data_IF_330690529761
#
_entry.id   IF_330690529761
#
_cell.length_a   1.000
_cell.length_b   1.000
_cell.length_c   1.000
_cell.angle_alpha   90.00
_cell.angle_beta   90.00
_cell.angle_gamma   90.00
#
_symmetry.space_group_name_H-M   'P 1'
#
loop_
_entity.id
_entity.type
_entity.pdbx_description
1 polymer ?
#
# COMPACT_ATOMS: atom_id res chain seq x y z
N UNK A 1 19.55 -10.25 21.20
CA UNK A 1 19.37 -10.02 20.15
C UNK A 1 18.35 -9.34 19.23
N UNK A 2 18.65 -8.04 18.85
CA UNK A 2 17.92 -6.70 18.73
C UNK A 2 17.83 -6.99 17.07
N UNK A 3 16.86 -7.63 16.58
CA UNK A 3 15.89 -7.61 15.66
C UNK A 3 15.81 -5.88 15.19
N UNK A 4 17.20 -5.85 14.43
CA UNK A 4 17.57 -4.41 13.54
C UNK A 4 16.17 -4.53 12.23
N UNK A 5 15.20 -4.87 12.16
CA UNK A 5 14.15 -4.70 11.50
C UNK A 5 14.32 -3.40 10.45
N UNK A 6 14.61 -3.74 9.16
CA UNK A 6 15.00 -2.32 8.15
C UNK A 6 13.83 -2.87 7.62
N UNK A 7 12.66 -1.82 7.74
CA UNK A 7 11.49 -2.08 6.62
C UNK A 7 11.79 -1.84 5.36
N UNK A 8 11.95 -2.75 3.98
CA UNK A 8 12.50 -1.91 3.10
C UNK A 8 10.78 -2.09 2.47
N UNK A 9 10.75 -0.54 2.11
CA UNK A 9 9.46 0.30 2.07
C UNK A 9 9.06 0.34 0.73
N UNK A 10 10.00 0.21 0.04
CA UNK A 10 10.35 -0.07 -1.90
C UNK A 10 9.46 -2.00 -1.99
N UNK A 11 10.06 -2.98 -1.24
CA UNK A 11 9.51 -3.92 -1.19
C UNK A 11 7.33 -4.45 -0.82
N UNK A 12 7.31 -3.36 -0.35
CA UNK A 12 6.10 -3.34 0.35
C UNK A 12 5.12 -2.77 -0.36
N UNK A 13 5.66 -2.06 -1.22
CA UNK A 13 4.70 -1.12 -2.15
C UNK A 13 4.67 -2.11 -3.06
N UNK A 14 5.73 -2.56 -3.57
CA UNK A 14 5.81 -3.66 -4.83
C UNK A 14 4.84 -4.68 -4.76
N UNK A 15 4.54 -5.75 -3.15
CA UNK A 15 4.03 -6.68 -2.88
C UNK A 15 2.29 -6.12 -2.94
N UNK A 16 2.31 -4.72 -2.44
CA UNK A 16 0.82 -4.40 -2.68
C UNK A 16 0.37 -4.18 -3.98
N UNK A 17 0.97 -3.59 -4.75
CA UNK A 17 1.07 -3.50 -6.45
C UNK A 17 0.13 -4.54 -6.84
N UNK A 18 1.54 -5.60 -6.41
CA UNK A 18 1.28 -6.92 -7.41
C UNK A 18 0.22 -7.92 -6.18
N UNK A 19 -0.29 -7.68 -5.97
CA UNK A 19 -1.55 -7.97 -4.71
C UNK A 19 -2.76 -7.49 -5.21
N UNK A 20 -2.80 -5.79 -5.05
CA UNK A 20 -3.79 -5.31 -6.10
C UNK A 20 -4.39 -5.83 -7.94
N UNK A 21 -3.36 -5.66 -8.37
CA UNK A 21 -2.94 -6.53 -9.90
C UNK A 21 -3.97 -8.06 -9.72
N UNK A 22 -3.21 -8.62 -9.28
CA UNK A 22 -4.01 -10.20 -8.90
C UNK A 22 -5.05 -10.08 -8.58
N UNK A 23 -5.92 -9.31 -7.73
CA UNK A 23 -7.04 -9.02 -7.14
C UNK A 23 -7.99 -8.55 -8.68
N UNK A 24 -7.48 -8.10 -9.83
CA UNK A 24 -7.87 -7.33 -10.11
C UNK A 24 -8.22 -5.89 -10.41
N UNK A 25 -7.72 -5.41 -9.01
CA UNK A 25 -8.31 -3.83 -9.13
C UNK A 25 -7.73 -3.08 -9.57
N UNK A 26 -8.77 -1.71 -9.67
CA UNK A 26 -7.83 -0.61 -10.47
C UNK A 26 -7.67 0.01 -9.15
N UNK A 27 -6.48 1.20 -9.32
CA UNK A 27 -6.37 2.17 -8.47
C UNK A 27 -7.56 2.93 -7.89
N UNK A 28 -8.65 3.21 -8.80
CA UNK A 28 -9.99 3.70 -8.29
C UNK A 28 -10.85 3.04 -7.60
N UNK A 29 -10.71 1.53 -7.73
CA UNK A 29 -11.42 0.70 -6.78
C UNK A 29 -10.94 0.37 -5.26
N UNK A 30 -9.32 0.31 -5.39
CA UNK A 30 -8.53 0.19 -3.80
C UNK A 30 -8.42 1.12 -3.15
N UNK A 31 -8.85 2.59 -4.14
CA UNK A 31 -9.14 4.30 -3.30
C UNK A 31 -10.71 4.23 -2.76
N UNK A 32 -11.60 3.73 -3.35
CA UNK A 32 -13.02 3.30 -2.74
C UNK A 32 -12.90 1.98 -1.73
N UNK A 33 -12.28 1.33 -1.87
CA UNK A 33 -11.84 0.40 -1.06
C UNK A 33 -11.55 0.60 0.60
N UNK A 34 -10.55 1.36 0.24
CA UNK A 34 -10.04 1.82 1.59
C UNK A 34 -10.20 3.20 2.22
N UNK A 35 -11.25 4.00 1.92
CA UNK A 35 -11.53 5.49 1.75
C UNK A 35 -10.71 6.31 1.40
N UNK A 36 -9.12 5.83 0.84
CA UNK A 36 -8.37 6.84 0.61
C UNK A 36 -8.65 7.57 -0.79
N UNK A 37 -7.98 8.51 -0.69
CA UNK A 37 -8.12 9.37 -1.96
C UNK A 37 -7.20 8.91 -3.39
N UNK A 38 -7.74 8.73 -4.35
CA UNK A 38 -6.69 8.20 -5.51
C UNK A 38 -5.64 8.49 -5.84
N UNK A 39 -5.44 9.98 -5.70
CA UNK A 39 -4.42 10.62 -5.75
C UNK A 39 -3.05 10.15 -4.59
N UNK A 40 -3.83 9.79 -3.62
CA UNK A 40 -2.98 9.34 -2.63
C UNK A 40 -2.56 8.06 -2.45
N UNK A 41 -3.58 7.39 -3.42
CA UNK A 41 -2.80 5.82 -3.78
C UNK A 41 -2.15 5.91 -4.84
N UNK A 42 -2.36 6.22 -5.43
CA UNK A 42 -1.09 6.93 -6.71
C UNK A 42 0.17 7.32 -6.19
N UNK A 43 0.19 7.84 -4.89
CA UNK A 43 1.52 8.51 -4.51
C UNK A 43 2.26 7.52 -3.76
N UNK A 44 1.62 6.31 -3.13
CA UNK A 44 1.75 5.25 -2.34
C UNK A 44 2.33 3.82 -3.52
N UNK A 45 1.68 4.13 -4.22
CA UNK A 45 2.10 2.71 -5.54
C UNK A 45 3.38 3.78 -6.55
N UNK A 46 3.67 4.83 -6.30
CA UNK A 46 4.42 5.42 -7.13
C UNK A 46 5.82 5.37 -5.78
N UNK A 47 5.63 5.18 -4.61
CA UNK A 47 6.84 4.51 -3.36
C UNK A 47 6.75 6.51 -2.35
N UNK A 48 6.25 7.36 -2.71
CA UNK A 48 6.28 8.39 -2.08
C UNK A 48 6.03 8.27 -0.86
N UNK A 49 7.10 9.18 0.10
CA UNK A 49 7.31 9.09 1.52
C UNK A 49 5.93 9.80 1.97
N UNK A 50 5.74 10.87 1.69
CA UNK A 50 4.40 11.61 1.84
C UNK A 50 3.12 10.89 2.38
N UNK A 51 2.85 9.43 2.38
CA UNK A 51 2.07 8.82 2.41
C UNK A 51 2.19 8.91 4.42
N UNK A 52 0.55 8.51 4.86
CA UNK A 52 0.68 8.66 6.76
C UNK A 52 0.79 7.15 6.56
N UNK A 53 1.42 6.46 7.53
CA UNK A 53 1.27 5.23 8.07
C UNK A 53 0.07 4.67 8.30
N UNK A 54 -0.64 5.34 8.64
CA UNK A 54 -2.34 4.68 8.96
C UNK A 54 -3.03 4.15 7.44
N UNK A 55 -2.58 5.18 6.06
CA UNK A 55 -3.15 5.40 5.05
C UNK A 55 -2.38 3.69 4.55
N UNK A 56 -1.20 3.67 4.56
CA UNK A 56 -0.47 2.77 4.12
C UNK A 56 -1.03 1.14 4.84
N UNK A 57 -1.38 1.53 6.41
CA UNK A 57 -1.98 -0.18 7.06
C UNK A 57 -3.13 -0.24 6.31
N UNK A 58 -4.32 0.69 5.83
CA UNK A 58 -5.40 0.35 5.63
C UNK A 58 -5.33 -0.33 4.30
N UNK A 59 -4.18 0.62 3.68
CA UNK A 59 -3.99 -0.13 1.62
C UNK A 59 -3.85 -2.01 2.33
N UNK A 60 -2.51 -1.77 2.90
CA UNK A 60 -2.37 -3.37 3.55
C UNK A 60 -3.36 -4.29 3.77
N UNK A 61 -4.31 -4.50 4.54
CA UNK A 61 -5.39 -4.82 5.54
C UNK A 61 -6.39 -5.16 4.04
N UNK A 62 -6.43 -4.00 3.51
CA UNK A 62 -7.56 -4.86 2.08
C UNK A 62 -6.92 -5.29 1.57
N UNK A 63 -5.34 -5.65 1.05
CA UNK A 63 -5.00 -6.66 0.53
C UNK A 63 -4.58 -7.26 0.77
N UNK A 64 -4.82 -8.06 2.09
CA UNK A 64 -4.66 -9.30 2.81
C UNK A 64 -3.11 -9.35 2.98
N UNK A 65 -2.35 -8.82 3.58
CA UNK A 65 -0.81 -8.14 3.72
C UNK A 65 -0.72 -7.27 5.26
N UNK A 66 -1.64 -7.96 6.13
CA UNK A 66 -1.19 -7.05 7.81
C UNK A 66 -0.97 -8.55 8.45
#
# INVERSE_FOLDING_TARGET
>A
MERNIRLNWTDFVNEAIKRRKSQKLTQEQLAILTGISKPTLNNFEQGKTTITLENAIKILKVLGLD
#
